data_IF_604584793921
#
_entry.id   IF_604584793921
#
_cell.length_a   1.000
_cell.length_b   1.000
_cell.length_c   1.000
_cell.angle_alpha   90.00
_cell.angle_beta   90.00
_cell.angle_gamma   90.00
#
_symmetry.space_group_name_H-M   'P 1'
#
loop_
_entity.id
_entity.type
_entity.pdbx_description
1 polymer ?
#
# COMPACT_ATOMS: atom_id res chain seq x y z
N UNK A 1 14.01 -2.99 -5.86
CA UNK A 1 12.74 -2.69 -5.53
C UNK A 1 12.59 -4.11 -4.56
N UNK A 2 12.50 -4.18 -3.48
CA UNK A 2 12.24 -6.04 -2.85
C UNK A 2 11.55 -6.56 -3.23
N UNK A 3 9.82 -5.55 -3.77
CA UNK A 3 8.81 -6.23 -4.59
C UNK A 3 8.97 -7.52 -5.21
N UNK A 4 9.82 -7.98 -5.86
CA UNK A 4 10.16 -9.35 -6.67
C UNK A 4 10.32 -10.33 -6.15
N UNK A 5 11.00 -9.80 -4.91
CA UNK A 5 11.49 -10.76 -3.94
C UNK A 5 10.29 -11.38 -3.00
N UNK A 6 9.38 -10.66 -2.73
CA UNK A 6 8.22 -10.73 -1.80
C UNK A 6 7.28 -11.34 -2.71
N UNK A 7 6.98 -10.80 -3.96
CA UNK A 7 5.93 -11.31 -4.53
C UNK A 7 6.33 -12.13 -5.15
N UNK A 8 6.43 -12.78 -5.65
CA UNK A 8 7.33 -14.23 -6.49
C UNK A 8 6.10 -15.47 -6.94
N UNK A 9 5.93 -15.89 -6.11
CA UNK A 9 4.90 -16.90 -6.55
C UNK A 9 3.42 -16.43 -7.16
N UNK A 10 2.86 -17.51 -7.94
CA UNK A 10 1.37 -17.02 -8.62
C UNK A 10 0.40 -17.38 -7.61
N UNK A 11 0.54 -17.39 -6.16
CA UNK A 11 -0.75 -17.36 -5.03
C UNK A 11 -0.32 -16.27 -4.42
N UNK A 12 0.69 -15.49 -4.66
CA UNK A 12 1.00 -14.05 -4.09
C UNK A 12 0.96 -13.29 -5.26
N UNK A 13 0.96 -13.37 -6.55
CA UNK A 13 0.28 -12.43 -7.41
C UNK A 13 -1.10 -12.44 -7.47
N UNK A 14 -1.90 -13.85 -7.32
CA UNK A 14 -3.11 -13.57 -7.46
C UNK A 14 -3.82 -13.30 -6.06
N UNK A 15 -3.13 -13.04 -5.06
CA UNK A 15 -3.73 -12.51 -3.47
C UNK A 15 -3.32 -10.88 -3.59
N UNK A 16 -2.18 -10.40 -4.32
CA UNK A 16 -1.69 -9.16 -4.10
C UNK A 16 -3.09 -8.49 -5.11
N UNK A 17 -3.58 -8.98 -6.44
CA UNK A 17 -4.49 -8.46 -7.25
C UNK A 17 -6.24 -8.29 -6.37
N UNK A 18 -6.29 -9.35 -5.30
CA UNK A 18 -6.82 -9.75 -4.65
C UNK A 18 -7.54 -8.28 -3.37
N UNK A 19 -6.57 -8.02 -2.56
CA UNK A 19 -6.23 -7.32 -1.50
C UNK A 19 -6.14 -5.87 -2.27
N UNK A 20 -5.95 -5.18 -3.59
CA UNK A 20 -6.17 -3.96 -4.52
C UNK A 20 -7.34 -4.03 -4.55
N UNK A 21 -7.95 -4.70 -4.63
CA UNK A 21 -9.45 -4.75 -5.42
C UNK A 21 -10.60 -5.62 -4.23
N UNK A 22 -10.74 -5.15 -3.21
CA UNK A 22 -10.95 -5.95 -2.14
C UNK A 22 -12.78 -6.03 -2.50
N UNK A 23 -13.25 -4.58 -2.66
CA UNK A 23 -14.75 -4.54 -2.82
C UNK A 23 -15.27 -5.19 -4.40
N UNK A 24 -14.16 -5.79 -5.12
CA UNK A 24 -15.40 -6.47 -6.20
C UNK A 24 -15.21 -7.71 -6.47
N UNK A 25 -15.78 -8.94 -7.48
CA UNK A 25 -15.86 -10.19 -7.66
C UNK A 25 -15.58 -10.01 -9.23
N UNK A 26 -14.86 -10.89 -9.53
CA UNK A 26 -13.80 -11.15 -10.96
C UNK A 26 -13.72 -12.57 -11.51
N UNK A 27 -13.95 -12.79 -12.54
CA UNK A 27 -14.45 -14.16 -13.32
C UNK A 27 -12.43 -14.76 -13.63
N UNK A 28 -12.37 -15.46 -13.89
CA UNK A 28 -11.14 -16.17 -13.80
C UNK A 28 -10.20 -15.14 -14.44
N UNK A 29 -10.71 -14.95 -15.87
CA UNK A 29 -10.04 -14.35 -17.00
C UNK A 29 -9.20 -13.32 -16.62
N UNK A 30 -10.42 -12.47 -16.10
CA UNK A 30 -9.86 -10.97 -15.53
C UNK A 30 -8.89 -11.40 -14.47
N UNK A 31 -8.78 -12.07 -14.03
CA UNK A 31 -7.45 -12.70 -12.62
C UNK A 31 -6.33 -12.78 -13.68
N UNK A 32 -6.58 -13.74 -14.17
CA UNK A 32 -5.43 -14.28 -15.18
C UNK A 32 -5.15 -12.70 -15.54
N UNK A 33 -5.57 -12.27 -16.39
CA UNK A 33 -4.88 -11.00 -17.12
C UNK A 33 -4.03 -10.05 -15.82
N UNK A 34 -4.83 -10.02 -15.41
CA UNK A 34 -4.41 -8.74 -14.17
C UNK A 34 -3.28 -9.14 -13.27
N UNK A 35 -3.09 -10.58 -13.05
CA UNK A 35 -2.22 -11.05 -12.15
C UNK A 35 -0.73 -11.24 -13.21
N UNK A 36 -1.09 -11.16 -14.62
CA UNK A 36 0.18 -12.06 -15.18
C UNK A 36 -0.40 -13.41 -15.55
N UNK A 37 -1.40 -13.76 -14.99
CA UNK A 37 -0.96 -15.39 -15.33
C UNK A 37 -1.33 -16.30 -16.62
N UNK A 38 -1.22 -17.30 -16.53
CA UNK A 38 -1.81 -17.98 -17.37
C UNK A 38 -3.13 -18.71 -17.02
N UNK A 39 -4.20 -19.28 -17.91
CA UNK A 39 -5.64 -19.61 -17.50
C UNK A 39 -5.60 -20.23 -16.77
N UNK A 40 -4.62 -21.59 -17.00
CA UNK A 40 -4.55 -22.69 -16.39
C UNK A 40 -3.79 -22.15 -14.65
N UNK A 41 -2.73 -21.92 -14.92
CA UNK A 41 -2.00 -21.50 -13.76
C UNK A 41 -3.09 -20.87 -13.00
N UNK A 42 -3.86 -19.87 -13.44
CA UNK A 42 -4.61 -18.91 -12.05
C UNK A 42 -5.98 -19.89 -12.06
N UNK A 43 -6.52 -20.46 -12.84
CA UNK A 43 -7.55 -22.02 -12.20
C UNK A 43 -7.03 -22.60 -11.23
N UNK A 44 -5.81 -23.33 -11.03
CA UNK A 44 -5.08 -24.05 -9.97
C UNK A 44 -4.97 -23.51 -8.96
N UNK A 45 -4.60 -21.64 -9.03
CA UNK A 45 -4.50 -21.11 -8.00
C UNK A 45 -5.68 -20.48 -7.28
N UNK A 46 -6.67 -20.39 -7.61
CA UNK A 46 -8.11 -19.92 -7.54
C UNK A 46 -8.95 -21.16 -7.01
N UNK A 47 -8.48 -22.62 -7.17
CA UNK A 47 -9.32 -23.51 -6.17
C UNK A 47 -8.55 -24.03 -4.69
N UNK A 48 -7.01 -23.42 -4.84
CA UNK A 48 -6.64 -23.71 -3.73
C UNK A 48 -7.17 -22.97 -2.84
N UNK A 49 -6.67 -21.65 -3.20
CA UNK A 49 -7.50 -20.86 -2.34
C UNK A 49 -8.99 -20.58 -1.83
N UNK A 50 -9.25 -20.88 -2.79
CA UNK A 50 -10.96 -20.91 -2.61
C UNK A 50 -10.82 -22.60 -1.30
N UNK A 51 -10.80 -23.74 -1.80
CA UNK A 51 -10.78 -24.90 -0.77
C UNK A 51 -9.76 -24.58 0.24
N UNK A 52 -8.62 -23.33 0.47
CA UNK A 52 -8.43 -22.96 1.75
C UNK A 52 -9.20 -22.00 2.36
N UNK A 53 -10.08 -21.48 1.98
CA UNK A 53 -11.37 -20.52 2.72
C UNK A 53 -10.69 -18.91 2.72
N UNK A 54 -9.45 -18.81 1.77
CA UNK A 54 -9.15 -17.42 1.53
C UNK A 54 -10.07 -16.79 0.87
N UNK A 55 -10.86 -17.35 -0.38
CA UNK A 55 -11.48 -16.87 -1.38
C UNK A 55 -12.62 -17.19 -1.07
N UNK A 56 -13.57 -16.47 -1.82
CA UNK A 56 -14.67 -16.22 -2.21
C UNK A 56 -14.90 -17.37 -3.43
N UNK A 57 -16.34 -17.98 -3.53
CA UNK A 57 -16.76 -18.60 -4.85
C UNK A 57 -17.91 -18.47 -5.02
N UNK A 58 -18.88 -17.57 -6.08
CA UNK A 58 -19.68 -17.76 -6.49
C UNK A 58 -20.16 -18.09 -7.75
N UNK A 59 -21.51 -18.86 -8.20
CA UNK A 59 -21.60 -19.37 -9.55
C UNK A 59 -22.73 -18.39 -9.91
N UNK A 60 -22.49 -17.62 -10.92
CA UNK A 60 -23.16 -16.88 -11.91
C UNK A 60 -23.61 -17.60 -13.64
N UNK A 61 -25.19 -17.88 -13.58
CA UNK A 61 -24.51 -18.96 -14.90
C UNK A 61 -23.98 -19.82 -15.18
N UNK A 62 -23.44 -19.69 -15.85
CA UNK A 62 -22.21 -20.86 -16.28
C UNK A 62 -20.40 -20.33 -15.77
N UNK A 63 -20.56 -18.85 -15.00
CA UNK A 63 -19.58 -18.48 -14.84
C UNK A 63 -18.97 -18.46 -13.49
N UNK A 64 -18.09 -18.62 -12.48
CA UNK A 64 -17.54 -18.51 -11.67
C UNK A 64 -17.47 -17.21 -11.26
N UNK A 65 -17.20 -16.58 -9.98
CA UNK A 65 -16.86 -15.26 -9.50
C UNK A 65 -15.92 -15.44 -8.39
N UNK A 66 -15.31 -15.37 -8.29
CA UNK A 66 -14.21 -15.18 -6.98
C UNK A 66 -13.89 -13.06 -6.38
N UNK A 67 -14.03 -13.49 -4.85
CA UNK A 67 -13.75 -12.40 -4.25
C UNK A 67 -12.76 -12.96 -3.22
N UNK A 68 -12.37 -11.74 -2.29
CA UNK A 68 -11.59 -12.21 -1.02
C UNK A 68 -12.47 -11.67 -0.21
N UNK A 69 -12.30 -12.30 1.52
CA UNK A 69 -13.19 -12.06 2.65
C UNK A 69 -11.86 -10.85 3.29
N UNK A 70 -12.57 -10.13 3.10
CA UNK A 70 -11.93 -8.68 3.99
C UNK A 70 -11.75 -8.65 5.29
N UNK A 71 -12.70 -10.08 5.94
CA UNK A 71 -12.70 -10.10 7.55
C UNK A 71 -11.22 -10.66 8.14
N UNK A 72 -10.25 -11.06 7.23
CA UNK A 72 -9.34 -12.09 6.99
C UNK A 72 -8.20 -11.49 7.97
N UNK A 73 -7.77 -11.46 9.22
CA UNK A 73 -6.77 -10.38 9.53
C UNK A 73 -5.60 -10.70 8.66
N UNK A 74 -4.88 -11.66 8.38
CA UNK A 74 -3.98 -12.48 7.24
C UNK A 74 -3.83 -11.53 6.49
N UNK A 75 -5.06 -11.29 5.35
CA UNK A 75 -5.19 -10.63 3.98
C UNK A 75 -5.31 -9.44 4.31
N UNK A 76 -5.43 -8.89 5.82
CA UNK A 76 -5.38 -7.56 5.86
C UNK A 76 -4.10 -6.98 6.17
N UNK A 77 -3.04 -7.68 7.11
CA UNK A 77 -1.31 -7.45 6.73
C UNK A 77 -1.08 -7.59 5.72
N UNK A 78 -1.27 -8.75 4.72
CA UNK A 78 -0.84 -9.20 3.37
C UNK A 78 -1.02 -7.97 2.27
N UNK A 79 -2.20 -7.04 2.95
CA UNK A 79 -3.00 -5.90 2.00
C UNK A 79 -1.58 -4.97 2.62
N UNK A 80 -1.63 -4.63 3.76
CA UNK A 80 -0.55 -3.92 4.00
C UNK A 80 0.74 -3.64 3.49
N UNK A 81 1.58 -5.23 3.61
CA UNK A 81 2.68 -5.45 2.82
C UNK A 81 2.56 -5.03 1.42
N UNK A 82 1.26 -5.72 0.36
CA UNK A 82 1.39 -5.25 -1.32
C UNK A 82 1.23 -3.26 -0.95
N UNK A 83 0.69 -2.34 0.19
CA UNK A 83 0.52 -1.52 -0.26
C UNK A 83 1.88 -0.35 0.01
N UNK A 84 2.77 -1.19 1.22
CA UNK A 84 3.84 -0.25 1.37
C UNK A 84 4.82 -0.91 0.05
N UNK A 85 4.76 -2.16 -0.79
CA UNK A 85 5.68 -2.42 -2.04
C UNK A 85 5.47 -1.10 -3.21
N UNK A 86 4.04 -0.94 -3.06
CA UNK A 86 3.55 -0.54 -4.32
C UNK A 86 3.96 1.36 -4.45
N UNK A 87 4.65 1.31 -2.82
CA UNK A 87 4.87 2.96 -2.81
C UNK A 87 6.18 2.96 -2.54
N UNK A 88 6.99 2.04 -2.20
CA UNK A 88 8.24 2.27 -2.29
C UNK A 88 9.20 2.48 -3.86
N UNK A 89 8.90 2.99 -4.75
CA UNK A 89 9.56 3.67 -5.91
C UNK A 89 9.57 5.29 -5.49
N UNK A 90 8.29 5.99 -4.61
CA UNK A 90 8.65 7.32 -4.88
C UNK A 90 9.02 7.21 -3.04
N UNK A 91 9.13 6.48 -1.94
CA UNK A 91 10.04 6.62 -0.83
C UNK A 91 11.36 6.80 -1.01
N UNK A 92 11.86 5.75 -1.68
CA UNK A 92 13.25 6.14 -2.19
C UNK A 92 13.62 6.95 -2.93
N UNK A 93 12.84 7.71 -3.58
CA UNK A 93 13.26 9.39 -3.83
C UNK A 93 13.11 10.41 -3.60
N UNK A 94 12.39 9.87 -2.43
CA UNK A 94 12.16 11.16 -1.10
C UNK A 94 12.90 10.87 -0.13
N UNK A 95 13.93 9.98 -0.05
CA UNK A 95 14.91 9.68 1.12
C UNK A 95 16.05 10.75 1.39
N UNK A 96 16.24 10.98 0.08
CA UNK A 96 17.66 11.77 0.09
C UNK A 96 16.92 13.64 0.82
N UNK A 97 15.84 13.80 0.37
CA UNK A 97 14.89 14.63 0.58
C UNK A 97 14.26 15.32 2.55
N UNK A 98 14.20 13.85 2.94
CA UNK A 98 13.18 13.63 3.91
C UNK A 98 14.32 13.31 5.47
N UNK A 99 13.85 13.76 6.27
CA UNK A 99 14.27 13.34 7.78
C UNK A 99 13.75 12.36 8.19
N UNK A 100 12.03 12.33 8.19
CA UNK A 100 11.55 10.81 8.08
C UNK A 100 9.91 10.98 7.30
N UNK A 101 9.55 9.64 6.94
CA UNK A 101 8.80 9.68 6.06
C UNK A 101 7.85 8.57 6.78
N UNK A 102 6.58 9.01 6.79
CA UNK A 102 5.65 7.79 7.64
C UNK A 102 4.37 7.73 6.64
N UNK A 103 3.48 6.43 6.55
CA UNK A 103 2.48 5.78 5.51
C UNK A 103 1.53 6.00 7.11
N UNK A 104 0.46 6.97 6.99
CA UNK A 104 -0.64 6.93 8.11
C UNK A 104 -2.22 6.73 7.11
N UNK A 105 -2.70 6.48 8.32
CA UNK A 105 -4.56 6.29 7.63
C UNK A 105 -4.96 5.11 7.12
N UNK A 106 -5.75 5.08 5.87
CA UNK A 106 -6.47 3.36 5.77
C UNK A 106 -5.60 2.95 5.00
N UNK A 107 -4.21 2.99 4.38
CA UNK A 107 -3.35 2.08 3.79
C UNK A 107 -2.34 1.66 4.52
N UNK A 108 -1.86 2.26 5.31
CA UNK A 108 -1.22 1.63 6.61
C UNK A 108 -1.59 0.64 7.67
N UNK A 109 -3.03 1.32 7.41
CA UNK A 109 -3.98 -0.19 8.29
C UNK A 109 -4.65 -1.10 7.63
N UNK A 110 -4.20 -1.30 5.96
CA UNK A 110 -4.93 -1.74 5.46
C UNK A 110 -6.49 -1.80 5.08
N UNK A 111 -7.14 -1.12 5.72
CA UNK A 111 -8.46 -1.05 5.66
C UNK A 111 -8.90 0.15 4.77
N UNK A 112 -7.67 0.49 3.52
CA UNK A 112 -8.23 1.23 2.30
C UNK A 112 -8.95 0.65 1.18
N UNK A 113 -9.70 1.37 0.22
CA UNK A 113 -10.36 0.75 -0.91
C UNK A 113 -9.88 1.30 -1.99
N UNK A 114 -10.61 1.25 -3.31
CA UNK A 114 -10.07 1.50 -4.71
C UNK A 114 -9.66 3.14 -4.87
N UNK A 115 -10.66 3.64 -3.95
CA UNK A 115 -11.00 5.20 -4.06
C UNK A 115 -9.87 6.50 -2.91
N UNK A 116 -9.41 5.17 -2.05
CA UNK A 116 -8.18 5.96 -0.32
C UNK A 116 -7.59 6.33 -1.47
N UNK A 117 -7.40 7.81 -0.52
CA UNK A 117 -5.74 8.67 -0.56
C UNK A 117 -4.80 7.53 -0.17
N UNK A 118 -3.01 8.16 -0.25
CA UNK A 118 -2.49 7.69 0.37
C UNK A 118 -2.10 8.49 1.11
N UNK A 119 -1.93 9.07 2.69
CA UNK A 119 -1.55 9.53 3.63
C UNK A 119 -0.15 9.59 3.54
N UNK A 120 1.08 10.74 3.47
CA UNK A 120 1.81 10.56 3.36
C UNK A 120 2.34 11.63 4.56
N UNK A 121 2.91 11.35 6.03
CA UNK A 121 3.56 12.52 6.98
C UNK A 121 4.95 12.85 7.00
N UNK A 122 5.38 13.67 5.98
CA UNK A 122 6.97 13.86 5.94
C UNK A 122 7.47 15.08 6.30
N UNK A 123 8.71 14.57 7.41
CA UNK A 123 9.34 15.61 7.85
C UNK A 123 10.84 16.08 6.62
N UNK A 124 10.90 17.34 6.19
CA UNK A 124 11.49 17.78 5.22
C UNK A 124 12.20 19.46 5.58
N UNK A 125 12.97 19.18 5.10
CA UNK A 125 13.80 20.96 5.14
C UNK A 125 13.31 21.46 3.96
N UNK A 126 13.29 20.67 2.78
CA UNK A 126 13.13 20.92 1.16
C UNK A 126 11.31 20.80 1.05
N UNK A 127 10.81 21.31 1.59
CA UNK A 127 9.19 21.22 1.26
C UNK A 127 8.69 21.06 0.14
N UNK A 128 9.19 22.02 -0.77
CA UNK A 128 8.64 22.23 -2.38
C UNK A 128 8.98 21.19 -2.95
N UNK A 129 10.63 21.08 -2.95
CA UNK A 129 10.92 20.16 -3.86
C UNK A 129 10.62 18.35 -3.55
N UNK A 130 10.37 18.22 -1.86
CA UNK A 130 9.96 17.18 -1.51
C UNK A 130 8.58 17.20 -2.16
N UNK A 131 7.56 18.06 -2.42
CA UNK A 131 6.19 17.95 -3.17
C UNK A 131 6.11 18.00 -4.17
N UNK A 132 7.01 18.83 -5.09
CA UNK A 132 7.69 18.85 -6.79
C UNK A 132 7.83 17.34 -7.31
N UNK A 133 9.27 16.37 -6.30
CA UNK A 133 8.97 15.15 -6.49
C UNK A 133 8.17 14.03 -6.55
N UNK A 134 6.41 14.51 -5.52
CA UNK A 134 5.16 13.91 -5.36
C UNK A 134 4.54 13.91 -6.41
N UNK A 135 4.57 15.44 -6.92
CA UNK A 135 3.70 15.90 -7.90
C UNK A 135 4.36 15.02 -9.46
N UNK A 136 5.47 15.47 -9.57
CA UNK A 136 5.90 14.86 -11.23
C UNK A 136 6.41 13.13 -11.04
N UNK A 137 6.23 12.40 -9.80
CA UNK A 137 6.08 10.97 -9.81
C UNK A 137 5.34 9.90 -10.90
N UNK A 138 5.86 9.25 -11.98
CA UNK A 138 5.09 8.97 -12.63
C UNK A 138 4.53 7.40 -11.76
N UNK A 139 3.43 7.20 -11.68
CA UNK A 139 2.51 6.14 -10.94
C UNK A 139 2.63 5.04 -11.40
N UNK A 140 2.84 3.65 -10.96
CA UNK A 140 2.20 2.19 -11.73
C UNK A 140 0.58 2.49 -12.01
N UNK A 141 -0.08 1.82 -12.52
CA UNK A 141 -1.13 1.99 -13.49
C UNK A 141 -2.15 1.55 -11.69
N UNK A 142 -1.55 0.82 -10.71
CA UNK A 142 -2.46 0.19 -9.53
C UNK A 142 -2.60 1.42 -8.73
N UNK A 143 -2.05 2.72 -8.77
CA UNK A 143 -1.93 3.67 -8.17
C UNK A 143 -2.48 4.85 -9.03
N UNK A 144 -2.49 4.60 -10.25
CA UNK A 144 -3.14 5.86 -11.25
C UNK A 144 -4.45 6.67 -10.84
N UNK A 145 -5.29 6.11 -10.03
CA UNK A 145 -6.78 6.38 -9.47
C UNK A 145 -6.71 7.26 -8.01
N UNK A 146 -4.94 7.02 -7.36
CA UNK A 146 -5.40 7.60 -6.33
C UNK A 146 -4.01 8.38 -5.84
N UNK A 147 -4.91 9.25 -5.42
CA UNK A 147 -4.03 10.62 -4.75
C UNK A 147 -2.90 10.54 -3.65
N UNK A 148 -2.02 10.81 -4.05
CA UNK A 148 -0.70 10.92 -2.67
C UNK A 148 -1.24 12.27 -2.21
N UNK A 149 -1.48 12.42 -0.88
CA UNK A 149 -2.27 13.19 0.12
C UNK A 149 -0.48 13.56 0.79
N UNK A 150 0.11 14.24 1.06
CA UNK A 150 1.40 14.74 1.78
C UNK A 150 0.73 15.83 2.55
N UNK A 151 1.42 15.65 3.91
CA UNK A 151 1.63 16.62 4.88
C UNK A 151 3.05 16.99 5.15
N UNK A 152 3.90 17.82 4.62
CA UNK A 152 5.24 18.08 4.66
C UNK A 152 5.29 19.28 5.80
N UNK A 153 6.37 18.75 6.84
CA UNK A 153 6.68 19.12 8.21
C UNK A 153 8.04 19.76 7.91
N UNK A 154 8.83 21.04 8.51
CA UNK A 154 10.06 20.97 8.72
C UNK A 154 10.41 20.86 10.21
N UNK A 155 11.33 19.83 10.31
CA UNK A 155 12.17 20.07 12.00
C UNK A 155 11.54 20.84 12.47
N UNK A 156 11.78 21.92 12.71
CA UNK A 156 11.72 23.00 13.50
C UNK A 156 10.04 23.27 13.88
N UNK A 157 9.07 23.06 13.31
CA UNK A 157 7.91 22.87 13.40
C UNK A 157 7.50 22.02 14.22
N UNK A 158 7.94 21.05 14.41
CA UNK A 158 7.55 20.04 15.31
C UNK A 158 7.96 20.06 17.03
N UNK A 159 8.67 21.25 16.98
CA UNK A 159 8.43 21.65 18.48
C UNK A 159 7.65 22.54 19.34
N UNK A 160 6.59 23.09 18.20
CA UNK A 160 5.35 23.91 19.02
C UNK A 160 3.69 23.67 18.41
N UNK A 161 3.76 22.56 19.54
CA UNK A 161 1.95 22.08 18.90
C UNK A 161 0.91 22.39 19.71
N UNK A 162 -0.16 22.56 19.17
CA UNK A 162 -1.72 23.00 19.58
C UNK A 162 -2.04 21.59 19.86
N UNK A 163 -3.32 21.53 20.65
CA UNK A 163 -3.90 20.41 20.99
C UNK A 163 -4.51 19.46 19.78
N UNK A 164 -5.04 19.88 18.55
CA UNK A 164 -5.01 19.31 17.26
C UNK A 164 -4.03 19.02 16.72
N UNK A 165 -3.13 19.14 16.82
CA UNK A 165 -1.59 19.14 16.21
C UNK A 165 -1.63 17.80 17.04
N UNK A 166 -1.44 18.06 17.78
CA UNK A 166 -1.06 16.70 19.26
C UNK A 166 -1.86 15.41 18.81
N UNK A 167 -2.88 15.18 18.59
CA UNK A 167 -4.11 14.37 17.91
C UNK A 167 -3.44 13.72 16.71
N UNK A 168 -3.18 14.67 15.62
CA UNK A 168 -2.97 14.25 14.33
C UNK A 168 -1.57 13.59 14.74
N UNK A 169 -0.71 14.28 15.42
CA UNK A 169 0.45 12.99 15.84
C UNK A 169 0.58 11.81 16.20
N UNK A 170 0.00 11.55 17.41
CA UNK A 170 -0.55 10.44 17.83
C UNK A 170 -1.30 9.49 16.74
N UNK A 171 -1.72 9.91 15.95
CA UNK A 171 -2.48 9.12 14.48
C UNK A 171 -0.93 8.79 13.54
N UNK A 172 -0.14 9.19 13.51
CA UNK A 172 1.37 9.20 12.56
C UNK A 172 1.82 8.43 13.15
N UNK A 173 2.11 8.57 14.28
CA UNK A 173 3.13 7.91 15.27
C UNK A 173 2.40 5.53 15.25
N UNK A 174 0.87 5.94 15.39
CA UNK A 174 0.53 4.94 14.97
C UNK A 174 0.92 4.24 13.14
N UNK A 175 0.87 5.09 12.48
CA UNK A 175 1.61 4.80 10.93
C UNK A 175 2.82 3.80 10.67
N UNK A 176 3.59 3.79 10.09
CA UNK A 176 4.36 2.79 8.98
C UNK A 176 5.58 3.53 8.96
N UNK A 177 6.82 3.70 9.48
CA UNK A 177 7.72 4.55 9.74
C UNK A 177 8.13 3.88 8.28
N UNK A 178 8.61 4.61 7.11
CA UNK A 178 8.93 3.97 5.49
C UNK A 178 10.70 4.13 5.69
N UNK A 179 10.74 5.51 6.44
CA UNK A 179 12.19 5.89 6.39
C UNK A 179 11.99 7.10 7.69
N UNK A 180 13.65 6.56 8.15
CA UNK A 180 14.24 7.78 9.00
C UNK A 180 15.78 8.19 9.19
N UNK A 181 15.99 9.21 8.94
CA UNK A 181 17.72 9.33 8.97
C UNK A 181 18.01 8.85 10.40
N UNK A 182 19.09 8.34 10.26
CA UNK A 182 20.08 7.87 11.87
C UNK A 182 20.13 9.46 12.52
N UNK A 183 20.13 9.54 13.10
CA UNK A 183 20.30 10.62 14.07
C UNK A 183 21.44 10.43 14.66
N UNK A 184 22.97 10.14 13.91
CA UNK A 184 24.28 10.03 15.10
C UNK A 184 24.10 11.23 16.32
N UNK A 185 23.72 10.34 17.49
CA UNK A 185 23.31 10.69 18.57
C UNK A 185 24.69 10.80 19.32
N UNK A 186 25.95 10.43 18.98
CA UNK A 186 27.01 9.71 19.33
C UNK A 186 28.13 10.28 18.87
N UNK A 187 28.60 10.96 18.60
CA UNK A 187 29.87 11.85 18.77
C UNK A 187 30.05 13.15 19.62
N UNK A 188 30.36 12.80 20.73
CA UNK A 188 30.84 13.66 22.31
C UNK A 188 31.75 12.54 22.72
#
# INVERSE_FOLDING_TARGET
MVNSYLISTNHQKVLSFFVLHPGASFYEREIARKAGLSPSSTHHVLVRLYRAGVINRKQNGRMYFYSIDKTNPYLKEFKVLVNLLLIEPLIEKLKGLSHKIVLFGSWAQGNDNEDSDIDLFIVSSEKEKTLSVINKFSYSAELYNRKVQPIIKAPEELFKKGKEERVFLEQVEKGKILWERETNEYIL
#
